data_IF_930914011115
#
_entry.id   IF_930914011115
#
_cell.length_a   1.000
_cell.length_b   1.000
_cell.length_c   1.000
_cell.angle_alpha   90.00
_cell.angle_beta   90.00
_cell.angle_gamma   90.00
#
_symmetry.space_group_name_H-M   'P 1'
#
loop_
_entity.id
_entity.type
_entity.pdbx_description
1 polymer ?
#
# COMPACT_ATOMS: atom_id res chain seq x y z
N UNK A 1 11.04 -8.89 16.90
CA UNK A 1 9.94 -8.84 17.16
C UNK A 1 8.87 -9.65 16.65
N UNK A 2 8.00 -10.23 17.15
CA UNK A 2 7.01 -11.18 16.66
C UNK A 2 6.01 -10.19 15.64
N UNK A 3 5.60 -10.96 14.69
CA UNK A 3 4.47 -10.17 13.87
C UNK A 3 3.33 -9.36 14.06
N UNK A 4 2.82 -10.60 15.33
CA UNK A 4 1.60 -9.96 16.25
C UNK A 4 2.19 -8.63 17.07
N UNK A 5 3.28 -8.62 17.65
CA UNK A 5 3.46 -7.35 18.01
C UNK A 5 3.93 -6.06 17.39
N UNK A 6 4.27 -6.36 15.86
CA UNK A 6 4.18 -5.59 14.89
C UNK A 6 3.16 -4.48 14.56
N UNK A 7 1.57 -5.99 14.61
CA UNK A 7 0.72 -5.50 14.18
C UNK A 7 0.17 -4.31 15.56
N UNK A 8 0.32 -4.84 16.51
CA UNK A 8 -0.09 -3.98 17.67
C UNK A 8 0.34 -2.72 17.82
N UNK A 9 1.63 -2.82 17.86
CA UNK A 9 2.36 -1.36 17.56
C UNK A 9 1.87 -0.06 16.73
N UNK A 10 2.21 -0.48 15.40
CA UNK A 10 1.78 -0.22 14.26
C UNK A 10 0.32 0.60 14.41
N UNK A 11 -0.85 -0.16 15.03
CA UNK A 11 -2.35 0.50 15.43
C UNK A 11 -1.51 1.28 16.74
N UNK A 12 -1.10 0.81 17.54
CA UNK A 12 -1.17 2.12 18.33
C UNK A 12 -0.30 3.54 17.94
N UNK A 13 0.87 3.29 17.11
CA UNK A 13 1.51 4.75 16.36
C UNK A 13 0.70 5.55 15.77
N UNK A 14 -0.78 4.62 14.53
CA UNK A 14 -1.67 5.43 14.11
C UNK A 14 -2.77 6.14 14.84
N UNK A 15 -3.03 5.60 16.09
CA UNK A 15 -3.99 6.09 17.17
C UNK A 15 -3.40 7.27 17.85
N UNK A 16 -1.93 7.29 18.33
CA UNK A 16 -1.35 8.06 18.97
C UNK A 16 -1.02 9.53 17.72
N UNK A 17 -1.00 8.88 16.18
CA UNK A 17 -0.69 9.89 15.34
C UNK A 17 -1.00 11.38 15.25
N UNK A 18 -1.20 12.70 15.30
CA UNK A 18 -1.55 13.83 14.18
C UNK A 18 -2.06 13.27 12.94
N UNK A 19 -3.09 14.37 12.97
CA UNK A 19 -3.89 14.39 11.50
C UNK A 19 -2.64 14.91 10.60
N UNK A 20 -1.55 15.63 10.58
CA UNK A 20 -0.83 16.30 9.51
C UNK A 20 0.22 14.79 9.48
N UNK A 21 0.73 13.97 10.36
CA UNK A 21 1.87 12.81 10.37
C UNK A 21 0.85 11.86 9.36
N UNK A 22 -0.03 11.42 9.73
CA UNK A 22 -1.32 10.63 9.27
C UNK A 22 -1.26 10.93 7.91
N UNK A 23 -1.75 11.78 7.33
CA UNK A 23 -1.65 12.37 5.54
C UNK A 23 0.14 12.17 5.67
N UNK A 24 1.19 12.35 5.81
CA UNK A 24 2.37 12.87 5.62
C UNK A 24 2.42 11.01 5.40
N UNK A 25 2.31 10.10 6.60
CA UNK A 25 3.00 8.79 6.59
C UNK A 25 2.02 8.26 4.92
N UNK A 26 0.27 8.30 5.00
CA UNK A 26 -0.53 7.65 3.91
C UNK A 26 0.13 8.54 2.62
N UNK A 27 -0.06 9.46 2.28
CA UNK A 27 1.12 10.07 1.27
C UNK A 27 2.62 9.37 0.70
N UNK A 28 3.45 9.39 1.64
CA UNK A 28 4.59 8.91 1.23
C UNK A 28 4.56 7.73 1.17
N UNK A 29 3.92 6.50 1.90
CA UNK A 29 3.51 5.29 2.03
C UNK A 29 3.03 4.56 0.31
N UNK A 30 1.57 5.20 0.34
CA UNK A 30 0.72 5.07 -1.01
C UNK A 30 1.68 5.21 -2.21
N UNK A 31 2.44 6.61 -2.14
CA UNK A 31 3.82 6.89 -3.43
C UNK A 31 4.54 5.50 -3.32
N UNK A 32 5.00 5.10 -2.09
CA UNK A 32 6.31 3.98 -2.78
C UNK A 32 5.63 2.90 -2.78
N UNK A 33 4.50 2.85 -2.67
CA UNK A 33 3.83 1.52 -3.03
C UNK A 33 3.52 1.36 -4.28
N UNK A 34 3.10 2.50 -4.79
CA UNK A 34 2.36 2.42 -6.50
C UNK A 34 3.19 2.63 -7.16
N UNK A 35 4.95 2.85 -6.84
CA UNK A 35 5.73 3.55 -7.58
C UNK A 35 6.33 2.42 -8.19
N UNK A 36 6.70 2.89 -9.95
CA UNK A 36 7.08 2.04 -11.08
C UNK A 36 8.78 1.56 -10.91
N UNK A 37 9.15 1.21 -9.63
CA UNK A 37 10.66 0.57 -9.36
C UNK A 37 10.68 -0.61 -10.29
N UNK A 38 9.35 -1.16 -10.32
CA UNK A 38 9.81 -2.79 -10.42
C UNK A 38 8.50 -2.77 -11.73
N UNK A 39 9.31 -2.99 -12.90
CA UNK A 39 8.47 -3.77 -14.16
C UNK A 39 7.25 -4.63 -13.69
N UNK A 40 5.83 -4.06 -13.71
CA UNK A 40 4.96 -5.57 -14.06
C UNK A 40 5.18 -6.86 -14.32
N UNK A 41 5.58 -7.49 -13.70
CA UNK A 41 6.46 -8.85 -14.68
C UNK A 41 5.25 -9.41 -15.92
N UNK A 42 5.83 -9.22 -16.77
CA UNK A 42 4.50 -10.01 -17.99
C UNK A 42 3.67 -11.36 -17.84
N UNK A 43 3.74 -11.50 -16.52
CA UNK A 43 2.45 -12.19 -16.09
C UNK A 43 1.09 -11.27 -15.51
N UNK A 44 1.77 -10.29 -15.33
CA UNK A 44 0.73 -9.19 -14.95
C UNK A 44 -0.47 -9.24 -16.43
N UNK A 45 0.08 -8.84 -17.91
CA UNK A 45 -0.34 -8.75 -18.95
C UNK A 45 -1.83 -9.11 -18.95
N UNK A 46 -2.17 -10.43 -18.54
CA UNK A 46 -3.39 -11.45 -18.92
C UNK A 46 -3.98 -10.81 -17.29
N UNK A 47 -3.73 -10.32 -16.69
CA UNK A 47 -4.50 -9.72 -14.76
C UNK A 47 -5.62 -8.98 -15.66
N UNK A 48 -5.64 -7.45 -16.23
CA UNK A 48 -6.35 -6.42 -16.97
C UNK A 48 -6.31 -6.24 -18.06
N UNK A 49 -7.54 -5.96 -18.47
CA UNK A 49 -7.30 -5.18 -19.74
C UNK A 49 -6.86 -4.09 -20.09
N UNK A 50 -6.89 -3.69 -21.41
CA UNK A 50 -6.37 -2.90 -22.15
C UNK A 50 -6.87 -1.01 -20.79
N UNK A 51 -8.15 -1.28 -21.11
CA UNK A 51 -8.51 0.39 -19.91
C UNK A 51 -8.18 -0.22 -18.29
N UNK A 52 -8.66 -1.03 -17.88
CA UNK A 52 -8.14 -1.19 -16.70
C UNK A 52 -6.84 -0.88 -16.32
N UNK A 53 -5.48 -1.38 -17.51
CA UNK A 53 -4.40 -0.85 -17.42
C UNK A 53 -3.98 0.48 -17.52
N UNK A 54 -4.55 1.32 -18.59
CA UNK A 54 -4.40 2.48 -18.53
C UNK A 54 -5.29 3.35 -17.42
N UNK A 55 -6.43 3.20 -16.66
CA UNK A 55 -6.65 3.56 -15.26
C UNK A 55 -6.03 2.99 -14.42
N UNK A 56 -5.30 2.41 -13.97
CA UNK A 56 -4.13 1.71 -13.33
C UNK A 56 -2.62 3.05 -13.54
N UNK A 57 -2.36 3.19 -14.61
CA UNK A 57 -1.30 3.80 -14.96
C UNK A 57 -1.51 5.44 -14.60
N UNK A 58 -2.71 5.94 -14.94
CA UNK A 58 -3.36 7.23 -14.24
C UNK A 58 -3.62 7.19 -12.86
N UNK A 59 -4.17 6.08 -12.06
CA UNK A 59 -4.04 6.10 -10.71
C UNK A 59 -2.71 6.38 -9.76
N UNK A 60 -1.69 5.28 -10.41
CA UNK A 60 -0.39 5.60 -10.18
C UNK A 60 0.23 7.27 -10.41
N UNK A 61 -0.02 8.03 -11.32
CA UNK A 61 0.86 8.95 -11.44
C UNK A 61 0.32 10.06 -10.86
N UNK A 62 -1.37 9.96 -10.57
CA UNK A 62 -1.76 11.16 -9.86
C UNK A 62 -2.23 10.93 -8.46
N UNK A 63 -1.84 9.73 -7.71
CA UNK A 63 -2.24 8.88 -6.50
C UNK A 63 -2.27 10.23 -5.35
N UNK A 64 -1.20 11.25 -5.68
CA UNK A 64 -0.89 12.21 -4.34
C UNK A 64 -1.78 13.88 -4.86
N UNK A 65 -1.97 13.94 -6.33
CA UNK A 65 -2.68 14.65 -6.56
C UNK A 65 -4.08 14.94 -7.37
N UNK A 66 -4.58 14.05 -7.12
CA UNK A 66 -6.05 13.80 -7.88
C UNK A 66 -7.08 13.58 -6.52
N UNK A 67 -8.21 14.14 -6.98
CA UNK A 67 -9.28 13.94 -5.89
C UNK A 67 -9.74 12.51 -5.32
N UNK A 68 -10.62 12.18 -4.11
CA UNK A 68 -10.79 10.87 -3.72
C UNK A 68 -11.52 9.92 -4.85
N UNK A 69 -12.92 11.50 -5.14
CA UNK A 69 -13.68 11.09 -6.54
C UNK A 69 -13.07 10.27 -7.48
N UNK A 70 -11.64 10.81 -8.09
CA UNK A 70 -11.24 10.50 -9.36
C UNK A 70 -10.38 9.27 -9.33
N UNK A 71 -9.48 9.23 -8.35
CA UNK A 71 -8.88 7.92 -7.93
C UNK A 71 -9.97 6.48 -7.64
N UNK A 72 -11.47 6.90 -7.04
CA UNK A 72 -12.34 5.97 -6.99
C UNK A 72 -12.48 5.42 -8.14
N UNK A 73 -13.16 6.26 -9.21
CA UNK A 73 -13.50 6.41 -10.91
C UNK A 73 -12.04 5.52 -11.37
N UNK A 74 -11.14 5.73 -11.06
CA UNK A 74 -10.36 4.50 -11.85
C UNK A 74 -10.23 3.65 -11.10
N UNK A 75 -10.40 3.30 -9.67
CA UNK A 75 -10.60 1.72 -9.12
C UNK A 75 -11.52 1.03 -9.96
N UNK A 76 -12.48 1.65 -10.07
CA UNK A 76 -13.61 1.28 -10.55
C UNK A 76 -13.40 0.37 -11.90
N UNK A 77 -12.75 1.63 -13.07
CA UNK A 77 -12.77 0.92 -14.15
C UNK A 77 -11.21 -0.35 -13.87
N UNK A 78 -10.55 -0.23 -12.93
CA UNK A 78 -9.34 -1.28 -12.85
C UNK A 78 -10.03 -2.60 -12.47
N UNK A 79 -11.22 -2.52 -11.33
CA UNK A 79 -12.36 -3.80 -11.35
C UNK A 79 -12.58 -4.38 -12.19
N UNK A 80 -13.49 -3.46 -13.18
CA UNK A 80 -14.38 -3.68 -14.64
C UNK A 80 -13.61 -4.46 -15.14
N UNK A 81 -12.33 -4.39 -15.02
CA UNK A 81 -11.11 -4.87 -16.73
C UNK A 81 -10.29 -5.71 -15.88
N UNK A 82 -10.71 -6.43 -14.83
CA UNK A 82 -9.81 -7.65 -14.17
C UNK A 82 -10.60 -8.81 -14.83
N UNK A 83 -9.17 -9.50 -14.92
CA UNK A 83 -9.36 -10.97 -16.16
C UNK A 83 -9.36 -12.32 -15.34
N UNK A 84 -8.58 -12.03 -14.00
CA UNK A 84 -8.07 -13.12 -13.19
C UNK A 84 -9.12 -13.24 -11.94
N UNK A 85 -9.31 -14.61 -11.88
CA UNK A 85 -10.70 -15.48 -10.78
C UNK A 85 -9.90 -15.89 -9.69
N UNK A 86 -9.12 -14.83 -9.15
CA UNK A 86 -8.73 -14.74 -7.32
C UNK A 86 -7.31 -15.33 -7.34
N UNK A 87 -6.42 -15.26 -8.63
CA UNK A 87 -5.28 -15.74 -8.13
C UNK A 87 -3.88 -14.60 -8.43
N UNK A 88 -4.55 -13.13 -8.84
CA UNK A 88 -3.96 -11.73 -9.26
C UNK A 88 -2.51 -12.37 -8.84
N UNK A 89 -1.77 -11.39 -9.80
CA UNK A 89 -0.39 -11.51 -9.26
C UNK A 89 -0.05 -10.51 -8.05
N UNK A 90 1.06 -11.21 -7.00
CA UNK A 90 0.96 -10.79 -5.48
C UNK A 90 1.45 -8.65 -5.58
N UNK A 91 2.12 -8.80 -6.94
CA UNK A 91 2.60 -7.16 -6.63
C UNK A 91 1.27 -6.34 -7.35
N UNK A 92 0.74 -6.46 -8.00
CA UNK A 92 -0.33 -5.84 -8.97
C UNK A 92 -1.38 -5.62 -7.77
N UNK A 93 -1.92 -6.95 -7.40
CA UNK A 93 -2.84 -7.03 -6.12
C UNK A 93 -2.20 -6.01 -4.85
N UNK A 94 -0.75 -6.37 -4.57
CA UNK A 94 -0.30 -4.93 -3.26
C UNK A 94 -0.49 -3.67 -3.96
N UNK A 95 -0.51 -3.28 -5.19
CA UNK A 95 -0.68 -1.60 -5.79
C UNK A 95 -2.20 -1.65 -5.84
N UNK A 96 -2.67 -2.29 -6.34
CA UNK A 96 -4.38 -1.94 -6.45
C UNK A 96 -5.15 -1.78 -4.69
N UNK A 97 -4.11 -2.67 -4.30
CA UNK A 97 -5.05 -2.64 -2.91
C UNK A 97 -4.63 -1.31 -1.44
N UNK A 98 -2.86 -0.78 -2.24
CA UNK A 98 -3.14 0.12 -1.72
C UNK A 98 -3.38 1.47 -2.24
N UNK A 99 -4.09 1.84 -3.58
CA UNK A 99 -5.12 2.31 -4.13
C UNK A 99 -6.34 2.47 -3.65
N UNK A 100 -6.57 1.86 -3.15
CA UNK A 100 -8.17 1.29 -2.39
C UNK A 100 -8.10 1.85 -1.44
N UNK A 101 -7.08 1.48 0.03
CA UNK A 101 -6.83 1.97 0.82
C UNK A 101 -6.87 2.85 1.18
N UNK A 102 -6.20 3.77 0.68
CA UNK A 102 -5.37 5.19 0.68
C UNK A 102 -6.88 6.12 -0.10
N UNK A 103 -7.13 5.60 -1.30
CA UNK A 103 -8.69 6.33 -1.61
C UNK A 103 -10.05 6.23 -0.49
N UNK A 104 -10.19 5.36 -0.03
CA UNK A 104 -10.81 5.22 1.04
C UNK A 104 -10.54 6.07 2.43
N UNK A 105 -9.22 6.27 3.39
CA UNK A 105 -8.85 7.12 3.87
C UNK A 105 -9.47 7.99 3.28
N UNK A 106 -8.70 9.23 2.21
CA UNK A 106 -9.65 10.21 1.69
C UNK A 106 -10.95 10.42 1.50
N UNK A 107 -11.95 9.52 1.19
CA UNK A 107 -13.02 9.47 1.70
C UNK A 107 -13.66 9.80 3.21
N UNK A 108 -12.71 8.66 4.01
CA UNK A 108 -14.02 8.61 4.90
C UNK A 108 -12.81 9.13 6.25
N UNK A 109 -11.73 9.21 6.11
CA UNK A 109 -10.82 9.81 7.39
C UNK A 109 -10.59 8.44 8.68
N UNK A 110 -11.20 7.15 7.89
CA UNK A 110 -10.86 5.98 8.71
C UNK A 110 -9.06 5.74 8.72
N UNK A 111 -8.73 5.96 9.77
CA UNK A 111 -7.58 5.34 10.28
C UNK A 111 -7.19 4.16 10.32
N UNK A 112 -7.78 3.53 10.33
CA UNK A 112 -7.76 1.91 10.02
C UNK A 112 -7.20 1.53 8.65
N UNK A 113 -7.39 2.20 7.36
CA UNK A 113 -7.05 2.15 6.47
C UNK A 113 -5.44 2.82 6.02
N UNK A 114 -4.79 3.54 7.19
CA UNK A 114 -3.46 3.90 7.15
C UNK A 114 -2.53 2.79 7.30
N UNK A 115 -3.29 2.09 8.48
CA UNK A 115 -2.97 0.68 9.20
C UNK A 115 -2.53 -0.33 8.17
N UNK A 116 -3.57 -0.86 7.15
CA UNK A 116 -3.82 -1.80 5.85
C UNK A 116 -2.23 -1.06 4.89
N UNK A 117 -2.18 0.30 5.13
CA UNK A 117 -1.18 0.67 4.27
C UNK A 117 0.27 0.56 4.75
N UNK A 118 0.13 0.14 6.16
CA UNK A 118 1.79 0.04 6.65
C UNK A 118 2.15 -1.32 7.06
N UNK A 119 0.83 -1.84 6.89
CA UNK A 119 1.04 -3.73 6.77
C UNK A 119 1.43 -4.45 5.29
N UNK A 120 0.83 -3.59 4.10
CA UNK A 120 1.55 -3.97 2.98
C UNK A 120 2.46 -3.39 2.59
N UNK A 121 3.38 -2.43 3.42
CA UNK A 121 4.20 -1.65 3.06
C UNK A 121 5.63 -2.87 3.88
N UNK A 122 5.11 -3.56 4.58
CA UNK A 122 6.03 -4.32 5.44
C UNK A 122 5.61 -5.61 4.49
N UNK A 123 4.53 -5.88 4.43
CA UNK A 123 4.73 -6.99 3.22
C UNK A 123 5.18 -7.02 2.28
N UNK A 124 5.67 -6.23 1.58
CA UNK A 124 6.25 -5.74 0.35
C UNK A 124 8.21 -5.76 0.30
N UNK A 125 8.23 -5.61 1.29
CA UNK A 125 9.61 -6.01 1.97
C UNK A 125 9.87 -7.41 2.46
N UNK A 126 8.93 -7.88 3.55
CA UNK A 126 8.88 -8.98 3.20
C UNK A 126 9.21 -9.99 2.29
N UNK A 127 8.07 -9.65 1.53
CA UNK A 127 8.22 -10.55 -0.03
C UNK A 127 10.01 -10.64 -0.57
N UNK A 128 10.79 -9.96 -0.53
CA UNK A 128 11.65 -9.34 -1.20
C UNK A 128 12.94 -10.32 -0.12
N UNK A 129 12.79 -10.38 1.27
CA UNK A 129 13.96 -10.29 1.86
C UNK A 129 13.32 -11.72 2.73
N UNK A 130 12.08 -12.45 2.64
CA UNK A 130 11.61 -13.25 3.21
C UNK A 130 12.16 -13.08 5.10
N UNK A 131 11.02 -12.50 5.62
CA UNK A 131 11.31 -12.22 7.35
C UNK A 131 11.37 -13.81 8.38
N UNK A 132 12.23 -13.51 9.41
CA UNK A 132 11.74 -14.70 10.35
C UNK A 132 11.28 -14.36 11.01
N UNK A 133 9.90 -15.65 11.09
CA UNK A 133 8.32 -15.26 11.83
C UNK A 133 8.95 -15.25 13.01
N UNK A 134 10.20 -15.50 13.73
CA UNK A 134 10.08 -15.59 15.39
C UNK A 134 11.01 -13.65 15.54
N UNK A 135 11.70 -13.31 15.01
CA UNK A 135 11.67 -12.11 14.86
C UNK A 135 11.58 -11.27 13.59
N UNK A 136 10.72 -10.85 13.21
CA UNK A 136 10.11 -10.19 11.43
C UNK A 136 11.12 -8.51 11.86
N UNK A 137 11.96 -8.74 12.62
CA UNK A 137 12.56 -7.13 12.42
C UNK A 137 14.29 -7.59 12.71
N UNK A 138 14.49 -8.74 12.54
CA UNK A 138 16.01 -9.47 12.20
C UNK A 138 16.88 -9.17 11.45
N UNK A 139 16.24 -8.48 10.02
CA UNK A 139 16.09 -8.55 8.77
C UNK A 139 16.76 -7.08 8.83
N UNK A 140 17.88 -6.19 8.09
CA UNK A 140 17.89 -4.70 8.60
C UNK A 140 17.01 -3.82 7.77
N UNK A 141 16.78 -4.42 6.32
CA UNK A 141 15.36 -4.03 5.52
C UNK A 141 14.09 -4.02 6.50
N UNK A 142 13.53 -5.18 6.67
CA UNK A 142 12.36 -4.68 7.84
C UNK A 142 12.68 -4.12 9.06
N UNK A 143 13.91 -3.97 9.56
CA UNK A 143 14.40 -2.91 10.70
C UNK A 143 13.74 -1.49 9.76
N UNK A 144 14.79 -1.26 8.92
CA UNK A 144 14.62 0.06 8.20
C UNK A 144 12.85 0.87 7.88
N UNK A 145 12.37 -0.53 7.32
CA UNK A 145 11.04 -0.23 7.21
C UNK A 145 10.15 0.40 7.97
N UNK A 146 9.79 -0.43 9.59
CA UNK A 146 8.91 -0.20 10.63
C UNK A 146 9.76 1.18 11.54
N UNK A 147 10.97 1.03 11.18
CA UNK A 147 11.63 2.63 11.54
C UNK A 147 11.52 4.16 10.71
N UNK A 148 11.12 3.14 9.51
CA UNK A 148 10.16 4.30 8.54
C UNK A 148 8.78 4.28 9.22
N UNK A 149 7.83 4.06 9.43
CA UNK A 149 6.93 4.05 9.77
C UNK A 149 7.09 4.62 11.06
N UNK A 150 7.23 4.35 12.06
CA UNK A 150 7.18 5.07 13.13
C UNK A 150 7.91 6.72 13.14
N UNK A 151 8.69 7.06 12.46
CA UNK A 151 9.75 8.19 12.03
C UNK A 151 8.54 8.79 11.60
N UNK A 152 7.54 8.65 10.19
CA UNK A 152 6.42 9.36 10.23
C UNK A 152 4.95 9.71 10.68
N UNK A 153 5.12 8.71 11.83
CA UNK A 153 3.84 8.25 12.65
C UNK A 153 4.14 9.36 13.68
N UNK A 154 4.69 9.85 14.19
CA UNK A 154 5.57 10.29 15.72
C UNK A 154 6.30 12.17 15.62
N UNK A 155 6.32 11.74 13.97
CA UNK A 155 7.39 13.97 13.43
C UNK A 155 6.55 14.73 14.24
#
# INVERSE_FOLDING_TARGET
>A
MRYDKLEADIRHLIAGASEDNLRIFGAETVARLVRDELPLNFAAEDELDEDAWAALAIARENVLTTSATELRTQLARIDEGILTDGDMDPELLTIVSALEHWTTYLETDQRGELYELAIRSIEQVDFQVSADLNDFLAKPQMAAEYERIKRLLTA
#
